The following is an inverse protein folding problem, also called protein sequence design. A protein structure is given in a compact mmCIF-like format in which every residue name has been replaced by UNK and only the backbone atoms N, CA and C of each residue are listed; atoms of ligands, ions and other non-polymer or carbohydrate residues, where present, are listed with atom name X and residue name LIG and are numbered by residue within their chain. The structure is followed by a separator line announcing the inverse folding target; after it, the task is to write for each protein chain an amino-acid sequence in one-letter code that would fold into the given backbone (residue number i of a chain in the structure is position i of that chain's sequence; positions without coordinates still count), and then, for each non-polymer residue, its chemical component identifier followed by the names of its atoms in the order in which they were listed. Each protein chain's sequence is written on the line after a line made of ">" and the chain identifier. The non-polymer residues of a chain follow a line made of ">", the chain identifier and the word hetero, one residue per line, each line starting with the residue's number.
data_IF_737165522006
#
_entry.id   IF_737165522006
#
_cell.length_a   1.000
_cell.length_b   1.000
_cell.length_c   1.000
_cell.angle_alpha   90.00
_cell.angle_beta   90.00
_cell.angle_gamma   90.00
#
_symmetry.space_group_name_H-M   'P 1'
#
loop_
_entity.id
_entity.type
_entity.pdbx_description
1 polymer ?
#
# COMPACT_ATOMS: atom_id res chain seq x y z
N UNK A 1 3.75 -10.41 16.51
CA UNK A 1 3.55 -11.13 14.98
C UNK A 1 4.06 -12.41 14.53
N UNK A 2 3.00 -13.53 14.31
CA UNK A 2 3.53 -14.57 13.91
C UNK A 2 5.27 -15.02 12.58
N UNK A 3 5.89 -15.54 12.96
CA UNK A 3 6.73 -15.08 12.45
C UNK A 3 6.80 -15.40 11.14
N UNK A 4 6.87 -14.65 10.11
CA UNK A 4 6.74 -15.05 8.58
C UNK A 4 7.80 -16.13 8.25
N UNK A 5 6.92 -17.49 7.74
CA UNK A 5 7.69 -18.83 7.37
C UNK A 5 8.09 -18.47 5.94
N UNK A 6 9.49 -17.75 5.33
CA UNK A 6 9.40 -17.33 4.09
C UNK A 6 9.19 -18.20 3.40
N UNK A 7 9.47 -19.85 3.76
CA UNK A 7 9.48 -20.97 2.79
C UNK A 7 8.51 -21.69 2.72
N UNK A 8 7.76 -21.65 3.61
CA UNK A 8 6.27 -21.94 3.79
C UNK A 8 5.47 -21.27 3.15
N UNK A 9 5.10 -20.02 3.73
CA UNK A 9 4.10 -18.91 3.36
C UNK A 9 4.58 -18.13 2.34
N UNK A 10 5.66 -18.00 1.47
CA UNK A 10 5.85 -17.37 0.82
C UNK A 10 7.63 -17.95 -0.74
N UNK A 11 6.57 -19.27 -0.52
CA UNK A 11 7.20 -20.33 -1.62
C UNK A 11 7.00 -20.06 -3.26
N UNK A 12 7.45 -19.93 -4.24
CA UNK A 12 7.15 -20.34 -5.44
C UNK A 12 5.79 -20.55 -5.96
N UNK A 13 4.78 -21.45 -5.19
CA UNK A 13 3.60 -21.59 -5.27
C UNK A 13 2.67 -21.21 -4.47
N UNK A 14 2.91 -20.06 -3.34
CA UNK A 14 2.63 -19.28 -2.50
C UNK A 14 2.50 -17.84 -2.70
N UNK A 15 3.73 -17.52 -3.01
CA UNK A 15 3.94 -16.08 -3.44
C UNK A 15 2.70 -15.27 -4.37
N UNK A 16 2.06 -14.37 -3.73
CA UNK A 16 0.96 -13.18 -4.13
C UNK A 16 1.91 -12.01 -4.77
N UNK A 17 2.21 -11.63 -5.68
CA UNK A 17 2.54 -10.32 -6.11
C UNK A 17 1.76 -9.37 -5.39
N UNK A 18 1.94 -8.24 -5.04
CA UNK A 18 0.76 -7.25 -4.57
C UNK A 18 1.34 -6.24 -5.12
N UNK A 19 0.67 -5.63 -5.72
CA UNK A 19 0.65 -3.62 -6.04
C UNK A 19 1.52 -3.42 -7.25
N UNK A 20 2.20 -4.23 -8.22
CA UNK A 20 2.60 -3.98 -9.03
C UNK A 20 2.71 -3.07 -9.82
N UNK A 21 4.04 -2.05 -9.85
CA UNK A 21 4.33 -1.09 -10.54
C UNK A 21 5.05 -0.78 -12.05
N UNK A 22 4.32 -1.01 -12.87
CA UNK A 22 4.78 -1.15 -14.60
C UNK A 22 5.21 0.23 -14.65
N UNK A 23 7.22 -0.20 -15.09
CA UNK A 23 7.66 1.47 -15.32
C UNK A 23 7.68 1.04 -17.03
N UNK A 24 8.06 2.58 -17.92
CA UNK A 24 8.47 2.59 -19.22
C UNK A 24 9.04 1.76 -20.01
N UNK A 25 10.44 1.41 -19.03
CA UNK A 25 10.90 0.29 -19.58
C UNK A 25 10.30 -1.20 -19.88
N UNK A 26 9.61 -1.08 -19.94
CA UNK A 26 8.56 -2.82 -19.41
C UNK A 26 9.18 -3.47 -18.19
N UNK A 27 9.78 -2.91 -17.29
CA UNK A 27 9.74 -3.42 -16.15
C UNK A 27 8.94 -3.37 -14.96
N UNK A 28 8.90 -4.56 -13.93
CA UNK A 28 7.91 -4.25 -13.10
C UNK A 28 8.91 -4.53 -11.46
N UNK A 29 8.21 -3.62 -10.71
CA UNK A 29 8.65 -3.65 -9.46
C UNK A 29 6.84 -3.83 -8.52
N UNK A 30 7.46 -5.01 -7.91
CA UNK A 30 6.42 -5.65 -6.90
C UNK A 30 7.54 -6.24 -5.46
N UNK A 31 6.56 -6.26 -4.68
CA UNK A 31 6.62 -7.01 -3.46
C UNK A 31 5.46 -7.77 -3.41
N UNK A 32 5.43 -8.96 -2.00
CA UNK A 32 4.46 -9.75 -1.63
C UNK A 32 4.07 -9.11 -0.91
N UNK A 33 3.14 -9.57 0.28
CA UNK A 33 3.05 -8.69 1.76
C UNK A 33 4.00 -9.74 2.49
N UNK A 34 5.08 -9.10 3.12
CA UNK A 34 5.84 -8.98 3.98
C UNK A 34 7.27 -9.30 3.52
N UNK A 35 7.33 -8.68 2.43
CA UNK A 35 8.62 -9.29 1.75
C UNK A 35 9.01 -8.49 1.52
N UNK A 36 10.71 -8.85 0.50
CA UNK A 36 11.45 -8.27 -0.31
C UNK A 36 10.67 -7.18 -1.38
N UNK A 37 11.26 -6.43 -1.67
CA UNK A 37 10.53 -5.45 -2.68
C UNK A 37 11.67 -6.03 -4.14
N UNK A 38 11.14 -6.22 -5.24
CA UNK A 38 12.02 -6.74 -6.18
C UNK A 38 11.40 -5.62 -7.17
N UNK A 39 12.59 -5.74 -8.40
CA UNK A 39 12.55 -5.15 -9.55
C UNK A 39 13.01 -6.01 -10.34
N UNK A 40 12.01 -6.76 -11.84
CA UNK A 40 12.41 -7.28 -12.75
C UNK A 40 12.04 -6.80 -14.09
N UNK A 41 13.43 -6.96 -14.64
CA UNK A 41 12.85 -6.59 -16.27
C UNK A 41 11.88 -6.86 -17.40
N UNK A 42 11.56 -6.77 -18.53
CA UNK A 42 10.64 -7.15 -18.96
C UNK A 42 11.07 -8.81 -19.86
N UNK A 43 11.75 -9.46 -19.31
CA UNK A 43 12.04 -10.81 -19.20
C UNK A 43 12.41 -11.71 -17.84
N UNK A 44 11.81 -10.93 -17.00
CA UNK A 44 11.70 -12.17 -15.77
C UNK A 44 13.08 -12.04 -14.89
N UNK A 45 14.22 -11.02 -15.68
CA UNK A 45 15.31 -11.18 -14.45
C UNK A 45 15.69 -10.25 -13.58
N UNK A 46 16.11 -10.55 -12.50
CA UNK A 46 16.20 -9.52 -11.55
C UNK A 46 16.92 -8.55 -11.63
N UNK A 47 16.80 -7.50 -12.08
CA UNK A 47 17.41 -6.33 -12.06
C UNK A 47 18.00 -5.66 -10.54
N UNK A 48 16.95 -5.65 -9.51
CA UNK A 48 17.95 -5.41 -8.46
C UNK A 48 16.66 -5.75 -6.74
N UNK A 49 16.74 -5.99 -5.57
CA UNK A 49 16.01 -6.34 -4.78
C UNK A 49 16.92 -5.35 -3.72
N UNK A 50 15.41 -4.92 -2.65
CA UNK A 50 15.67 -4.57 -1.10
C UNK A 50 15.15 -5.25 -0.11
N UNK A 51 15.96 -5.94 0.08
CA UNK A 51 16.54 -7.22 1.42
C UNK A 51 15.50 -6.75 2.71
N UNK A 52 14.42 -6.15 2.41
CA UNK A 52 13.66 -5.79 3.89
C UNK A 52 12.30 -6.51 4.01
N UNK A 53 11.26 -5.98 4.91
CA UNK A 53 9.69 -6.39 4.81
C UNK A 53 8.57 -5.28 4.61
N UNK A 54 9.03 -5.35 3.40
CA UNK A 54 7.35 -4.08 2.25
C UNK A 54 6.15 -4.81 3.02
N UNK A 55 5.05 -3.84 2.79
CA UNK A 55 3.74 -4.08 2.34
C UNK A 55 3.02 -3.15 2.04
N UNK A 56 1.81 -3.85 1.44
CA UNK A 56 0.70 -2.66 0.83
C UNK A 56 1.45 -1.63 -0.56
N UNK A 57 0.96 -0.30 -0.12
CA UNK A 57 1.49 0.24 -1.60
C UNK A 57 2.65 0.32 -1.78
N UNK A 58 3.31 0.97 -2.98
CA UNK A 58 4.37 1.12 -4.16
C UNK A 58 3.73 2.13 -4.94
N UNK A 59 4.20 3.55 -4.57
CA UNK A 59 3.47 5.33 -5.07
C UNK A 59 4.91 5.62 -6.20
N UNK A 60 4.42 6.12 -7.11
CA UNK A 60 5.59 7.25 -7.38
C UNK A 60 5.82 8.20 -6.79
N UNK A 61 6.74 8.70 -6.45
CA UNK A 61 7.26 10.19 -6.13
C UNK A 61 7.48 11.27 -7.19
N UNK A 62 7.12 12.91 -7.02
CA UNK A 62 6.79 13.72 -8.02
C UNK A 62 8.90 14.31 -8.59
N UNK A 63 9.36 13.51 -7.73
CA UNK A 63 11.11 13.81 -8.24
C UNK A 63 11.62 11.91 -8.97
N UNK A 64 10.47 10.86 -9.56
CA UNK A 64 10.34 9.42 -10.13
C UNK A 64 11.39 8.76 -8.60
N UNK A 65 11.71 8.82 -8.03
CA UNK A 65 11.80 8.15 -6.73
C UNK A 65 10.32 7.39 -6.37
N UNK A 66 10.69 6.02 -5.68
CA UNK A 66 8.89 5.36 -5.57
C UNK A 66 8.73 5.66 -3.54
N UNK A 67 7.84 5.54 -3.04
CA UNK A 67 7.51 5.14 -1.61
C UNK A 67 7.28 4.46 -1.55
N UNK A 68 7.00 3.64 -0.56
CA UNK A 68 6.41 2.61 0.06
C UNK A 68 6.39 2.03 1.77
N UNK A 69 5.71 1.18 2.12
CA UNK A 69 5.89 0.61 3.41
C UNK A 69 6.32 -0.24 4.16
N UNK A 70 6.89 -0.11 4.84
CA UNK A 70 7.88 -1.17 5.36
C UNK A 70 7.13 -1.76 7.35
N UNK A 71 7.94 -2.64 7.50
CA UNK A 71 7.87 -3.35 8.55
C UNK A 71 9.10 -3.54 9.20
N UNK A 72 9.72 -2.69 10.15
CA UNK A 72 10.90 -2.86 10.84
C UNK A 72 10.75 -4.15 11.37
N UNK A 73 11.75 -4.55 11.85
CA UNK A 73 12.35 -5.78 12.77
C UNK A 73 12.88 -4.86 14.11
N UNK A 74 12.31 -4.88 15.33
CA UNK A 74 12.60 -4.85 16.22
C UNK A 74 12.36 -2.91 16.84
N UNK A 75 11.43 -2.41 16.27
CA UNK A 75 11.40 -1.02 16.86
C UNK A 75 11.86 -0.56 18.22
N UNK A 76 12.69 0.56 18.27
CA UNK A 76 13.17 1.31 19.35
C UNK A 76 12.50 2.55 19.74
N UNK A 77 10.70 1.97 20.25
CA UNK A 77 10.14 3.07 20.67
C UNK A 77 9.81 2.92 22.17
N UNK A 78 9.52 4.05 22.92
CA UNK A 78 9.42 4.14 24.39
C UNK A 78 7.89 3.70 24.48
N UNK A 79 7.92 3.02 25.58
CA UNK A 79 6.68 2.36 26.10
C UNK A 79 5.95 1.16 25.45
N UNK A 80 6.54 0.65 24.69
CA UNK A 80 5.76 -0.21 23.95
C UNK A 80 7.08 -1.37 23.88
N UNK A 81 6.05 -2.57 23.72
CA UNK A 81 6.61 -4.13 23.79
C UNK A 81 7.93 -4.61 22.52
N UNK A 82 8.70 -5.30 22.55
CA UNK A 82 9.58 -5.83 21.37
C UNK A 82 8.57 -6.45 20.24
N UNK A 83 7.28 -6.88 20.72
CA UNK A 83 5.97 -7.58 19.96
C UNK A 83 5.19 -6.12 18.89
N UNK A 84 5.66 -5.07 19.31
CA UNK A 84 4.89 -3.89 19.15
C UNK A 84 5.05 -3.54 17.08
N UNK A 85 4.31 -3.75 16.07
CA UNK A 85 4.63 -3.55 14.89
C UNK A 85 3.81 -1.99 14.60
N UNK A 86 4.93 -1.21 14.31
CA UNK A 86 5.65 0.20 14.03
C UNK A 86 5.62 -0.07 12.57
N UNK A 87 5.22 1.02 11.60
CA UNK A 87 5.07 1.08 10.39
C UNK A 87 6.39 2.20 9.48
N UNK A 88 6.92 2.21 9.46
CA UNK A 88 8.06 2.83 8.24
C UNK A 88 7.62 3.36 6.92
N UNK A 89 7.48 4.43 6.60
CA UNK A 89 7.39 4.95 5.51
C UNK A 89 8.76 5.11 4.50
N UNK A 90 9.14 4.54 3.87
CA UNK A 90 10.24 3.66 2.84
C UNK A 90 10.44 4.87 1.36
N UNK A 91 11.36 5.75 1.07
CA UNK A 91 11.67 6.20 -0.39
C UNK A 91 12.49 5.61 -0.98
N UNK A 92 13.00 4.72 -2.12
CA UNK A 92 13.78 4.53 -2.90
C UNK A 92 13.79 5.05 -3.74
N UNK A 93 15.32 5.18 -4.89
CA UNK A 93 15.18 5.61 -6.00
C UNK A 93 15.09 4.63 -7.32
N UNK A 94 14.92 4.79 -8.73
CA UNK A 94 14.88 3.47 -9.67
C UNK A 94 16.02 2.76 -9.44
N UNK A 95 17.43 2.78 -8.89
CA UNK A 95 18.09 1.88 -8.49
C UNK A 95 18.20 0.70 -7.39
N UNK A 96 17.02 0.91 -6.89
CA UNK A 96 16.94 0.25 -5.33
C UNK A 96 17.72 0.23 -4.47
N UNK A 97 17.94 1.92 -4.34
CA UNK A 97 19.22 2.80 -3.21
C UNK A 97 17.27 3.32 -2.19
N UNK A 98 17.54 2.47 -0.88
CA UNK A 98 16.45 3.54 -0.07
C UNK A 98 17.32 5.00 0.34
N UNK A 99 16.56 6.08 -0.04
CA UNK A 99 16.78 7.47 0.19
C UNK A 99 16.20 7.95 1.53
N UNK A 100 15.41 7.48 1.82
CA UNK A 100 15.02 8.37 3.02
C UNK A 100 14.10 7.04 3.85
N UNK A 101 14.15 7.19 5.25
CA UNK A 101 12.75 6.11 5.75
C UNK A 101 12.71 6.68 6.87
N UNK A 102 11.25 6.60 7.90
CA UNK A 102 10.47 7.32 9.05
C UNK A 102 9.92 6.53 9.55
N UNK A 103 9.79 6.08 10.83
CA UNK A 103 8.86 5.39 11.58
C UNK A 103 7.69 6.55 11.73
N UNK A 104 6.15 5.79 11.06
CA UNK A 104 4.99 6.50 11.62
C UNK A 104 4.99 7.03 13.13
N UNK A 105 5.03 5.69 14.19
CA UNK A 105 4.78 6.45 15.07
C UNK A 105 5.73 7.23 15.75
N UNK A 106 7.04 7.09 15.22
CA UNK A 106 8.02 8.08 16.28
C UNK A 106 7.22 9.39 15.45
N UNK A 107 6.92 9.87 13.88
CA UNK A 107 6.71 11.04 13.75
C UNK A 107 5.43 11.31 14.55
N UNK A 108 4.22 10.79 14.88
CA UNK A 108 3.26 11.05 15.64
C UNK A 108 3.82 11.72 17.08
N UNK A 109 4.61 10.58 17.78
CA UNK A 109 5.21 11.18 19.13
C UNK A 109 5.70 12.52 19.51
N UNK A 110 6.74 12.21 18.01
CA UNK A 110 7.42 13.91 17.50
C UNK A 110 6.84 15.40 17.74
N UNK A 111 5.36 15.12 16.59
CA UNK A 111 4.27 15.97 16.66
C UNK A 111 3.41 16.46 17.62
N UNK A 112 3.62 16.18 18.77
CA UNK A 112 2.61 15.89 20.15
C UNK A 112 1.47 15.11 20.14
N UNK A 113 1.30 14.40 19.21
CA UNK A 113 0.28 13.40 19.31
C UNK A 113 0.65 11.90 19.79
N UNK A 114 1.01 11.70 20.57
CA UNK A 114 1.69 10.38 21.29
C UNK A 114 0.29 9.56 22.23
N UNK A 115 -0.96 10.98 22.17
CA UNK A 115 -2.16 10.34 22.25
C UNK A 115 -2.91 9.64 21.99
N UNK A 116 -2.80 9.40 20.46
CA UNK A 116 -3.07 8.82 19.68
C UNK A 116 -2.58 7.06 19.43
N UNK A 117 -1.05 7.12 19.88
CA UNK A 117 -0.42 5.91 19.92
C UNK A 117 -0.47 5.32 21.20
N UNK A 118 -0.93 5.59 22.58
CA UNK A 118 -0.56 5.48 23.83
C UNK A 118 -1.71 5.99 24.50
N UNK A 119 -2.77 6.55 24.16
CA UNK A 119 -3.92 6.42 24.98
C UNK A 119 -5.17 5.85 24.47
N UNK A 120 -4.84 4.35 24.06
CA UNK A 120 -5.55 3.36 23.63
C UNK A 120 -6.59 2.48 25.21
N UNK A 121 -7.57 2.47 25.09
CA UNK A 121 -7.94 1.58 26.57
C UNK A 121 -7.60 0.25 26.68
N UNK A 122 -7.64 -0.76 25.65
CA UNK A 122 -6.89 -1.52 25.33
C UNK A 122 -5.45 -1.70 24.74
N UNK A 123 -4.30 -2.21 24.93
CA UNK A 123 -3.34 -2.39 24.36
C UNK A 123 -3.18 -2.93 23.12
N UNK A 124 -2.46 -2.21 21.92
CA UNK A 124 -2.69 -3.13 20.62
C UNK A 124 -1.23 -2.78 20.07
N UNK A 125 -0.46 -3.72 19.63
CA UNK A 125 0.66 -4.33 19.37
C UNK A 125 0.71 -3.59 17.76
N UNK A 126 -0.65 -3.00 16.96
CA UNK A 126 -0.44 -2.17 15.91
C UNK A 126 -1.47 -1.41 15.95
N UNK A 127 -0.49 0.20 16.33
CA UNK A 127 -1.25 1.28 16.64
C UNK A 127 -2.22 1.62 15.03
N UNK A 128 -1.01 1.53 14.10
CA UNK A 128 -1.73 2.26 13.23
C UNK A 128 -2.08 1.57 11.78
N UNK A 129 -1.21 0.83 11.61
CA UNK A 129 -1.39 -0.39 10.14
C UNK A 129 -1.56 0.40 9.04
N UNK A 130 -0.54 0.70 8.96
CA UNK A 130 -0.75 1.88 7.54
C UNK A 130 -0.65 1.42 6.43
N UNK A 131 -1.57 1.48 5.39
CA UNK A 131 -1.72 0.89 3.82
C UNK A 131 -1.36 1.40 2.75
N UNK A 132 -1.61 2.85 2.81
CA UNK A 132 -0.97 3.59 1.98
C UNK A 132 -0.36 4.81 2.49
N UNK A 133 0.65 5.54 1.26
CA UNK A 133 1.44 6.50 1.14
C UNK A 133 1.54 6.83 -0.13
N UNK A 134 0.32 8.15 -0.55
CA UNK A 134 0.43 8.40 -1.52
C UNK A 134 1.21 9.72 -1.66
N UNK A 135 2.12 10.18 -2.69
CA UNK A 135 2.91 11.03 -2.80
C UNK A 135 1.92 12.13 -3.27
N UNK A 136 2.04 13.46 -2.90
CA UNK A 136 1.88 14.91 -3.50
C UNK A 136 2.45 15.02 -4.67
N UNK A 137 1.87 14.96 -5.97
CA UNK A 137 2.53 15.14 -7.17
C UNK A 137 3.14 17.08 -7.59
N UNK A 138 1.81 17.94 -7.29
CA UNK A 138 1.96 19.02 -7.18
C UNK A 138 1.08 19.73 -6.02
N UNK A 139 1.39 20.87 -5.99
CA UNK A 139 1.35 22.17 -4.81
C UNK A 139 -0.43 21.96 -4.57
N UNK A 140 -1.06 22.03 -3.87
CA UNK A 140 -2.30 22.67 -3.57
C UNK A 140 -2.35 23.30 -2.13
N UNK A 141 -4.12 23.51 -2.15
CA UNK A 141 -4.61 24.64 -0.97
C UNK A 141 -4.03 24.57 0.18
N UNK A 142 -3.34 23.11 0.64
CA UNK A 142 -3.22 22.48 1.67
C UNK A 142 -1.62 21.96 2.16
N UNK A 143 -1.50 21.05 1.02
CA UNK A 143 -0.40 20.03 0.52
C UNK A 143 0.72 21.38 -0.12
N UNK A 144 1.93 20.25 -0.24
CA UNK A 144 3.06 20.89 -1.57
C UNK A 144 3.71 20.07 -1.57
N UNK A 145 4.09 19.94 -3.00
CA UNK A 145 4.87 18.98 -4.02
C UNK A 145 5.93 17.98 -3.76
N UNK A 146 5.49 16.75 -3.30
CA UNK A 146 6.65 15.98 -2.05
C UNK A 146 5.81 15.49 -0.73
N UNK A 147 4.64 16.50 0.25
CA UNK A 147 4.13 15.89 0.97
C UNK A 147 3.32 14.39 0.83
N UNK A 148 3.13 13.98 1.88
CA UNK A 148 2.61 12.39 1.62
C UNK A 148 1.39 12.65 2.38
N UNK A 149 0.28 11.74 1.91
CA UNK A 149 -0.88 11.48 2.59
C UNK A 149 -0.62 9.83 2.77
N UNK A 150 -0.77 9.62 3.75
CA UNK A 150 -0.34 8.37 4.50
C UNK A 150 -1.85 7.63 5.22
N UNK A 151 -2.57 6.74 4.72
CA UNK A 151 -3.64 5.82 5.40
C UNK A 151 -3.18 4.68 6.49
N UNK A 152 -3.90 5.28 7.74
CA UNK A 152 -3.80 4.72 8.90
C UNK A 152 -5.26 3.64 8.97
N UNK A 153 -5.56 2.54 8.71
CA UNK A 153 -6.48 1.79 8.85
C UNK A 153 -6.66 1.39 10.25
N UNK A 154 -6.16 1.34 11.64
CA UNK A 154 -6.49 0.92 12.69
C UNK A 154 -7.15 2.50 13.72
N UNK A 155 -6.74 3.68 13.00
CA UNK A 155 -7.09 4.56 13.76
C UNK A 155 -8.48 5.93 12.50
N UNK A 156 -8.62 4.47 11.75
CA UNK A 156 -10.02 4.99 10.36
C UNK A 156 -9.05 6.56 10.38
N UNK A 157 -8.07 7.03 10.05
CA UNK A 157 -7.12 8.02 10.08
C UNK A 157 -6.37 8.42 8.58
N UNK A 158 -6.53 9.80 8.07
CA UNK A 158 -5.97 10.08 7.03
C UNK A 158 -4.65 11.05 7.84
N UNK A 159 -3.28 11.11 7.36
CA UNK A 159 -2.81 12.70 7.90
C UNK A 159 -1.98 12.71 7.20
N UNK A 160 -2.25 13.93 6.45
CA UNK A 160 -0.83 14.44 5.21
C UNK A 160 0.61 15.25 6.51
N UNK A 161 1.56 14.37 5.60
CA UNK A 161 2.45 14.67 6.30
C UNK A 161 3.55 15.39 5.45
N UNK A 162 4.76 16.13 5.91
CA UNK A 162 5.69 16.76 5.39
C UNK A 162 7.42 16.08 5.32
N UNK A 163 7.84 15.63 4.87
CA UNK A 163 8.87 15.19 4.57
C UNK A 163 9.98 16.14 5.68
N UNK A 164 10.44 17.30 4.52
CA UNK A 164 11.20 18.28 4.57
C UNK A 164 11.42 18.56 6.19
N UNK A 165 10.22 18.66 6.63
CA UNK A 165 10.08 19.31 8.15
C UNK A 165 10.08 18.35 9.38
N UNK A 166 9.48 17.12 9.00
CA UNK A 166 9.30 16.12 9.94
C UNK A 166 7.68 16.37 10.67
N UNK A 167 7.12 17.32 9.76
CA UNK A 167 5.65 17.41 10.21
C UNK A 167 4.16 17.16 9.76
N UNK A 168 3.56 16.84 10.62
CA UNK A 168 1.63 16.69 10.59
C UNK A 168 1.22 17.50 10.31
N UNK A 169 1.12 18.17 8.96
CA UNK A 169 0.67 18.96 8.87
C UNK A 169 -1.18 19.20 9.05
N UNK A 170 -1.93 18.43 8.67
CA UNK A 170 -3.07 18.10 8.69
C UNK A 170 -3.53 16.24 9.32
N UNK A 171 -4.66 16.00 9.92
CA UNK A 171 -4.88 14.85 10.01
C UNK A 171 -6.41 14.51 10.07
N UNK A 172 -7.29 14.05 9.56
CA UNK A 172 -8.77 13.61 9.99
C UNK A 172 -8.95 12.35 10.61
N UNK A 173 -9.59 11.90 11.26
CA UNK A 173 -10.82 10.62 11.70
C UNK A 173 -11.83 10.45 11.01
N UNK A 174 -11.94 9.42 10.46
CA UNK A 174 -13.43 9.63 9.72
C UNK A 174 -13.81 10.73 8.89
N UNK A 175 -14.91 10.77 7.71
CA UNK A 175 -16.19 9.90 7.83
C UNK A 175 -15.65 8.59 7.47
N UNK A 176 -14.45 7.84 7.04
CA UNK A 176 -13.99 6.74 6.34
C UNK A 176 -13.71 5.84 7.69
N UNK A 177 -14.41 4.41 7.97
CA UNK A 177 -13.69 3.29 8.86
C UNK A 177 -12.94 2.52 8.04
N UNK A 178 -11.50 1.99 8.63
CA UNK A 178 -10.39 1.10 8.53
C UNK A 178 -10.27 1.07 6.74
N UNK A 179 -10.09 2.79 6.35
CA UNK A 179 -9.56 2.61 4.96
C UNK A 179 -8.53 2.23 4.46
N UNK A 180 -8.35 1.72 3.12
CA UNK A 180 -7.39 1.19 2.71
C UNK A 180 -6.28 2.16 1.66
N UNK A 181 -6.98 3.19 1.05
CA UNK A 181 -6.78 3.92 -0.19
C UNK A 181 -6.53 5.09 -0.05
N UNK A 182 -6.04 5.81 -0.37
CA UNK A 182 -5.84 7.62 -0.57
C UNK A 182 -5.66 8.01 -1.63
N UNK A 183 -6.16 8.28 -2.38
CA UNK A 183 -5.75 9.61 -3.56
C UNK A 183 -6.31 10.78 -3.51
N UNK A 184 -5.31 11.25 -4.62
CA UNK A 184 -5.30 12.71 -5.30
C UNK A 184 -5.99 13.34 -6.17
N UNK A 185 -7.13 13.75 -6.06
CA UNK A 185 -8.04 13.80 -7.31
C UNK A 185 -7.39 15.43 -7.80
N UNK A 186 -6.98 16.62 -7.28
CA UNK A 186 -7.13 17.63 -7.61
C UNK A 186 -6.33 18.49 -6.49
N UNK A 187 -6.13 19.93 -6.47
CA UNK A 187 -5.31 20.68 -5.68
C UNK A 187 -5.99 20.79 -4.44
N UNK A 188 -7.48 20.63 -4.13
CA UNK A 188 -8.34 20.67 -3.09
C UNK A 188 -9.12 19.37 -2.64
N UNK A 189 -8.68 18.02 -3.15
CA UNK A 189 -9.42 17.18 -2.94
C UNK A 189 -8.92 15.74 -3.05
N UNK A 190 -9.39 14.90 -1.94
CA UNK A 190 -8.76 13.39 -1.97
C UNK A 190 -9.76 12.59 -1.90
N UNK A 191 -9.74 11.52 -2.77
CA UNK A 191 -10.61 10.56 -2.58
C UNK A 191 -10.44 9.36 -1.34
N UNK A 192 -10.97 8.66 -0.54
CA UNK A 192 -10.71 7.85 0.61
C UNK A 192 -11.07 6.28 0.20
N UNK A 193 -10.99 5.46 0.18
CA UNK A 193 -11.89 3.65 -0.09
C UNK A 193 -11.98 3.33 1.65
N UNK A 194 -12.97 3.89 1.78
CA UNK A 194 -13.68 3.51 3.23
C UNK A 194 -14.36 1.96 3.40
N UNK A 195 -13.42 1.25 3.65
CA UNK A 195 -14.10 -0.29 4.11
C UNK A 195 -15.58 -0.31 4.52
N UNK A 196 -15.82 1.08 5.41
CA UNK A 196 -16.56 0.77 6.15
C UNK A 196 -16.47 -0.35 7.29
N UNK A 197 -15.33 -0.92 7.41
CA UNK A 197 -15.09 -2.26 8.62
C UNK A 197 -15.58 -1.61 9.82
N UNK A 198 -16.18 -2.69 10.43
CA UNK A 198 -16.14 -2.60 11.92
C UNK A 198 -16.01 -3.79 12.96
N UNK A 199 -15.09 -3.37 13.52
CA UNK A 199 -14.77 -4.74 14.81
C UNK A 199 -15.70 -5.23 15.67
N UNK A 200 -15.80 -6.52 15.53
CA UNK A 200 -17.13 -6.81 16.13
C UNK A 200 -16.58 -8.33 17.07
N UNK A 201 -17.13 -8.54 18.46
CA UNK A 201 -16.85 -10.16 18.95
C UNK A 201 -16.61 -11.20 17.85
N UNK A 202 -17.51 -11.55 16.99
CA UNK A 202 -17.11 -12.21 16.04
C UNK A 202 -16.52 -11.65 14.86
N UNK A 203 -15.56 -10.98 14.73
CA UNK A 203 -14.73 -10.69 14.12
C UNK A 203 -15.23 -9.42 13.15
N UNK A 204 -13.99 -8.94 12.05
CA UNK A 204 -14.58 -7.83 10.97
C UNK A 204 -15.46 -8.16 10.19
N UNK A 205 -16.44 -6.84 9.95
CA UNK A 205 -17.28 -7.21 9.31
C UNK A 205 -17.54 -5.67 8.26
N UNK A 206 -18.14 -5.66 7.17
CA UNK A 206 -18.81 -4.39 6.57
C UNK A 206 -20.07 -3.96 6.77
N UNK A 207 -20.05 -2.86 7.57
CA UNK A 207 -21.06 -2.12 8.04
C UNK A 207 -21.78 -1.39 6.51
N UNK A 208 -22.49 -2.01 6.41
CA UNK A 208 -23.35 -1.43 4.90
C UNK A 208 -22.91 -2.22 3.60
N UNK A 209 -22.03 -1.11 2.78
CA UNK A 209 -21.25 -1.50 1.68
C UNK A 209 -19.68 -0.93 2.12
N UNK A 210 -18.59 -0.99 1.14
CA UNK A 210 -17.84 0.40 1.14
C UNK A 210 -18.27 1.19 0.37
N UNK A 211 -17.51 2.30 0.56
CA UNK A 211 -17.78 3.58 -0.47
C UNK A 211 -16.40 4.09 -0.48
N UNK A 212 -15.81 4.42 -2.02
CA UNK A 212 -15.48 5.93 -1.98
C UNK A 212 -15.62 7.42 -1.43
N UNK A 213 -14.98 8.31 -0.50
CA UNK A 213 -15.40 9.33 0.08
C UNK A 213 -14.86 9.83 -0.30
N UNK A 214 -14.60 11.48 -0.85
CA UNK A 214 -14.00 12.30 -1.46
C UNK A 214 -14.21 13.47 -0.39
N UNK A 215 -13.42 14.04 0.21
CA UNK A 215 -12.96 15.15 0.60
C UNK A 215 -12.56 16.38 0.57
N UNK A 216 -13.34 17.67 0.71
CA UNK A 216 -12.51 18.70 -0.10
C UNK A 216 -12.12 19.62 0.79
N UNK A 217 -11.06 19.93 0.33
CA UNK A 217 -10.55 20.54 1.64
C UNK A 217 -10.86 22.11 1.75
N UNK A 218 -11.33 22.95 0.49
CA UNK A 218 -11.77 24.20 0.34
C UNK A 218 -13.13 24.22 0.95
N UNK A 219 -14.17 23.11 0.73
CA UNK A 219 -15.38 23.28 1.46
C UNK A 219 -15.35 22.86 2.83
N UNK A 220 -14.30 21.67 2.98
CA UNK A 220 -14.62 21.03 4.56
C UNK A 220 -15.31 19.82 4.54
N UNK A 221 -16.23 19.56 3.32
CA UNK A 221 -17.16 18.43 3.03
C UNK A 221 -16.86 17.38 2.43
N UNK A 222 -18.06 16.42 2.88
CA UNK A 222 -17.54 14.90 2.36
C UNK A 222 -18.64 14.68 0.91
N UNK A 223 -18.35 14.06 0.45
CA UNK A 223 -19.16 13.50 -0.85
C UNK A 223 -18.89 11.58 -1.00
N UNK A 224 -20.31 10.94 -1.16
CA UNK A 224 -19.96 9.93 -2.10
C UNK A 224 -20.32 9.63 -3.79
N UNK A 225 -19.88 10.21 -4.51
CA UNK A 225 -20.34 9.98 -5.84
C UNK A 225 -21.23 8.76 -6.20
N UNK A 226 -20.47 7.31 -5.61
CA UNK A 226 -20.65 6.31 -6.42
C UNK A 226 -21.00 5.31 -5.44
N UNK A 227 -22.18 5.78 -4.64
CA UNK A 227 -22.32 5.15 -3.04
C UNK A 227 -23.68 4.60 -3.19
N UNK A 228 -24.72 5.23 -4.37
CA UNK A 228 -25.66 4.24 -5.36
C UNK A 228 -25.22 3.18 -5.76
N UNK A 229 -24.33 3.15 -6.74
CA UNK A 229 -23.48 2.23 -7.17
C UNK A 229 -22.51 0.96 -6.38
N UNK A 230 -21.92 1.36 -5.87
CA UNK A 230 -21.41 0.59 -4.62
C UNK A 230 -22.87 0.02 -3.53
N UNK A 231 -23.58 0.46 -3.65
CA UNK A 231 -25.03 -0.34 -2.79
C UNK A 231 -25.39 -1.47 -3.44
N UNK A 232 -25.70 -1.15 -4.93
CA UNK A 232 -26.52 -1.68 -6.04
C UNK A 232 -25.83 -2.96 -6.42
N UNK A 233 -24.32 -2.88 -6.43
CA UNK A 233 -23.31 -4.13 -6.75
C UNK A 233 -23.03 -4.85 -5.57
N UNK A 234 -23.14 -4.55 -4.72
CA UNK A 234 -22.56 -5.33 -3.19
C UNK A 234 -21.28 -5.01 -2.80
N UNK A 235 -20.72 -4.08 -2.50
CA UNK A 235 -19.00 -3.79 -2.59
C UNK A 235 -19.01 -3.88 -1.19
N UNK A 236 -18.24 -5.09 -0.39
CA UNK A 236 -18.22 -5.23 0.49
C UNK A 236 -16.74 -5.74 0.94
N UNK A 237 -15.78 -5.61 0.57
CA UNK A 237 -14.30 -6.24 0.94
C UNK A 237 -13.68 -5.33 2.44
N UNK A 238 -13.77 -6.25 3.50
CA UNK A 238 -13.58 -5.90 5.06
C UNK A 238 -12.10 -6.01 5.15
N UNK A 239 -10.71 -6.15 4.29
CA UNK A 239 -9.93 -5.54 4.30
C UNK A 239 -9.54 -5.42 2.99
N UNK A 240 -8.45 -4.94 2.76
CA UNK A 240 -7.51 -4.09 1.39
C UNK A 240 -8.44 -3.46 0.19
N UNK A 241 -8.31 -4.08 -0.82
CA UNK A 241 -9.37 -2.84 -1.68
C UNK A 241 -9.06 -1.68 -1.72
N UNK A 242 -9.03 -1.01 -3.30
CA UNK A 242 -8.80 0.33 -3.83
C UNK A 242 -9.43 1.03 -4.08
N UNK A 243 -10.09 2.16 -4.78
CA UNK A 243 -10.40 2.55 -5.77
C UNK A 243 -10.07 4.08 -6.15
N UNK A 244 -9.98 3.78 -7.18
CA UNK A 244 -9.37 5.25 -7.98
C UNK A 244 -10.18 5.73 -8.66
N UNK A 245 -10.51 7.11 -8.53
CA UNK A 245 -11.58 7.96 -9.29
C UNK A 245 -10.83 8.67 -10.88
N UNK A 246 -11.18 8.45 -12.06
CA UNK A 246 -10.91 8.35 -13.65
C UNK A 246 -10.93 9.86 -14.13
N UNK A 247 -9.74 10.11 -15.29
CA UNK A 247 -9.73 11.47 -15.43
C UNK A 247 -11.63 11.56 -16.43
N UNK A 248 -11.94 10.43 -16.69
CA UNK A 248 -13.26 10.53 -17.07
C UNK A 248 -14.72 10.65 -16.32
N UNK A 249 -13.88 11.17 -14.75
CA UNK A 249 -15.07 10.87 -14.47
C UNK A 249 -15.46 9.68 -13.44
N UNK A 250 -15.25 8.46 -13.89
CA UNK A 250 -15.43 6.91 -13.68
C UNK A 250 -14.80 6.63 -12.29
N UNK A 251 -15.03 5.14 -11.70
CA UNK A 251 -14.41 5.05 -10.97
C UNK A 251 -13.63 3.39 -11.03
N UNK A 252 -12.63 3.14 -10.76
CA UNK A 252 -12.03 1.77 -10.95
C UNK A 252 -12.37 1.13 -9.43
N UNK A 253 -12.83 -0.10 -9.18
CA UNK A 253 -12.70 0.02 -7.46
C UNK A 253 -12.25 -2.02 -8.04
N UNK A 254 -11.05 -2.01 -7.15
CA UNK A 254 -10.83 -3.46 -6.25
C UNK A 254 -11.72 -4.06 -5.10
N UNK A 255 -12.42 -5.21 -5.20
CA UNK A 255 -12.99 -5.12 -4.10
C UNK A 255 -12.27 -6.85 -3.89
N UNK A 256 -11.03 -6.60 -3.21
CA UNK A 256 -9.96 -7.83 -2.96
C UNK A 256 -10.56 -8.90 -2.32
N UNK A 257 -11.37 -8.87 -1.11
CA UNK A 257 -11.91 -9.79 -0.34
C UNK A 257 -12.63 -11.01 -1.31
N UNK A 258 -13.26 -10.51 -2.27
CA UNK A 258 -14.30 -11.36 -2.80
C UNK A 258 -13.69 -11.23 -4.59
N UNK A 259 -12.53 -10.53 -4.89
CA UNK A 259 -11.60 -11.17 -6.40
C UNK A 259 -11.69 -10.64 -7.58
N UNK A 260 -12.77 -9.17 -7.24
CA UNK A 260 -13.73 -8.21 -8.44
C UNK A 260 -13.10 -6.87 -8.20
N UNK A 261 -13.37 -7.05 -9.74
CA UNK A 261 -12.59 -5.33 -10.40
C UNK A 261 -14.04 -5.39 -10.89
N UNK A 262 -14.42 -3.49 -10.89
CA UNK A 262 -15.07 -2.96 -11.48
C UNK A 262 -14.76 -1.48 -12.02
N UNK A 263 -15.56 -1.72 -13.22
CA UNK A 263 -15.01 -0.11 -13.51
C UNK A 263 -17.03 0.55 -13.91
N UNK A 264 -16.59 1.61 -13.54
CA UNK A 264 -18.04 2.53 -13.55
C UNK A 264 -17.75 3.47 -14.09
N UNK A 265 -18.51 3.81 -15.29
CA UNK A 265 -18.51 5.25 -15.81
C UNK A 265 -19.07 6.33 -14.86
N UNK A 266 -18.99 7.56 -14.97
CA UNK A 266 -19.15 8.83 -14.57
C UNK A 266 -20.73 8.72 -14.02
N UNK A 267 -21.64 8.20 -14.35
CA UNK A 267 -22.76 8.01 -14.29
C UNK A 267 -23.14 6.94 -13.24
N UNK A 268 -22.38 6.36 -12.91
CA UNK A 268 -22.25 4.96 -11.85
C UNK A 268 -22.84 3.80 -12.32
N UNK A 269 -22.84 3.44 -14.07
CA UNK A 269 -23.37 2.53 -14.73
C UNK A 269 -21.86 2.03 -14.75
N UNK A 270 -21.89 0.09 -14.51
CA UNK A 270 -21.05 -0.56 -14.75
C UNK A 270 -20.90 -0.44 -16.10
N UNK A 271 -19.29 -0.69 -16.62
CA UNK A 271 -18.54 -0.78 -17.79
C UNK A 271 -17.71 -2.20 -18.09
N UNK A 272 -16.97 -2.06 -17.48
CA UNK A 272 -16.93 -3.99 -17.17
C UNK A 272 -16.99 -4.57 -15.94
N UNK A 273 -16.65 -5.67 -15.33
CA UNK A 273 -15.93 -6.22 -14.17
C UNK A 273 -15.38 -7.38 -14.84
N UNK A 274 -14.86 -7.95 -14.19
CA UNK A 274 -13.71 -9.01 -13.62
C UNK A 274 -13.66 -9.96 -12.71
N UNK A 275 -13.58 -11.31 -12.62
CA UNK A 275 -13.67 -12.03 -11.04
C UNK A 275 -12.75 -12.61 -11.28
N UNK A 276 -11.54 -12.97 -10.67
CA UNK A 276 -10.43 -13.89 -10.47
C UNK A 276 -10.95 -14.83 -9.97
N UNK A 277 -11.59 -16.04 -10.77
CA UNK A 277 -12.06 -17.38 -10.57
C UNK A 277 -11.03 -18.58 -11.49
N UNK A 278 -10.96 -19.03 -10.84
CA UNK A 278 -10.97 -20.26 -11.30
C UNK A 278 -11.59 -21.34 -12.51
N UNK A 279 -11.14 -21.78 -12.74
CA UNK A 279 -12.14 -23.41 -13.57
C UNK A 279 -13.02 -24.15 -12.41
N UNK A 280 -12.63 -24.09 -11.44
CA UNK A 280 -13.07 -25.06 -10.52
C UNK A 280 -14.10 -24.41 -9.78
N UNK A 281 -14.50 -22.75 -9.80
CA UNK A 281 -15.50 -22.04 -10.18
C UNK A 281 -15.09 -21.21 -8.28
N UNK A 282 -14.02 -21.67 -7.75
CA UNK A 282 -13.20 -20.87 -6.46
C UNK A 282 -12.66 -19.77 -7.07
N UNK A 283 -12.47 -18.58 -5.93
CA UNK A 283 -12.83 -17.00 -6.46
C UNK A 283 -11.11 -16.76 -5.37
N UNK A 284 -10.19 -16.33 -6.21
CA UNK A 284 -8.89 -15.61 -5.77
C UNK A 284 -9.16 -14.16 -5.17
N UNK A 285 -7.96 -13.81 -4.94
CA UNK A 285 -7.67 -12.15 -4.49
C UNK A 285 -6.89 -11.78 -5.64
N UNK A 286 -7.58 -10.06 -6.16
CA UNK A 286 -6.90 -9.63 -7.25
C UNK A 286 -5.61 -9.19 -6.86
N UNK A 287 -4.99 -8.73 -5.81
CA UNK A 287 -3.83 -8.08 -4.61
C UNK A 287 -3.59 -6.71 -5.16
N UNK A 288 -4.03 -5.71 -5.16
CA UNK A 288 -3.77 -4.67 -5.21
C UNK A 288 -3.61 -4.03 -6.36
N UNK A 289 -4.52 -3.98 -7.30
CA UNK A 289 -4.48 -3.55 -8.46
C UNK A 289 -4.14 -2.46 -9.17
N UNK A 290 -3.51 -2.25 -10.43
CA UNK A 290 -3.57 -0.93 -10.41
C UNK A 290 -4.32 -0.54 -12.22
N UNK A 291 -5.28 0.56 -12.23
CA UNK A 291 -5.86 0.83 -13.41
C UNK A 291 -4.32 1.66 -13.97
N UNK A 292 -4.26 1.11 -15.46
CA UNK A 292 -3.40 1.68 -16.21
C UNK A 292 -4.31 2.39 -17.20
N UNK A 293 -4.09 3.86 -17.53
CA UNK A 293 -4.77 4.74 -18.27
C UNK A 293 -4.16 4.45 -20.01
N UNK A 294 -4.87 4.29 -20.87
CA UNK A 294 -4.92 4.06 -22.48
C UNK A 294 -3.51 4.93 -22.76
N UNK A 295 -3.40 6.11 -22.54
CA UNK A 295 -2.15 6.97 -22.51
C UNK A 295 -0.77 6.42 -22.08
N UNK A 296 -0.86 5.81 -20.90
CA UNK A 296 0.33 5.14 -20.21
C UNK A 296 0.82 3.76 -20.89
N UNK A 297 -0.29 3.33 -21.17
CA UNK A 297 -0.02 1.95 -21.88
C UNK A 297 0.22 2.28 -23.26
N UNK A 298 -0.09 3.21 -23.93
CA UNK A 298 0.01 3.56 -25.44
C UNK A 298 1.62 3.78 -25.69
N UNK A 299 2.18 3.82 -24.94
CA UNK A 299 3.87 4.49 -24.62
C UNK A 299 4.83 3.32 -24.66
N UNK A 300 3.95 2.33 -23.41
CA UNK A 300 4.42 0.71 -23.15
C UNK A 300 4.36 0.09 -23.76
N UNK A 301 3.64 -0.12 -24.82
CA UNK A 301 2.99 -1.01 -25.84
C UNK A 301 4.07 -1.26 -26.56
N UNK A 302 4.76 -0.52 -27.52
CA UNK A 302 5.93 -1.25 -28.26
C UNK A 302 7.00 -2.09 -27.51
N UNK A 303 7.60 -1.59 -26.30
CA UNK A 303 8.35 -1.93 -25.22
C UNK A 303 8.07 -3.62 -24.95
N UNK A 304 6.74 -3.61 -24.64
CA UNK A 304 6.14 -4.85 -24.16
C UNK A 304 6.44 -5.87 -25.34
N UNK A 305 5.71 -5.29 -26.70
CA UNK A 305 5.81 -6.37 -28.06
C UNK A 305 7.10 -6.46 -28.30
N UNK A 306 8.18 -5.90 -27.87
CA UNK A 306 9.56 -6.21 -28.69
C UNK A 306 10.42 -7.49 -28.20
N UNK A 307 11.39 -8.28 -28.92
CA UNK A 307 11.09 -9.53 -29.78
C UNK A 307 11.38 -10.61 -28.31
N UNK A 308 11.17 -11.56 -28.89
CA UNK A 308 11.26 -12.49 -27.71
C UNK A 308 12.16 -12.77 -26.66
N UNK A 309 11.62 -12.82 -25.66
CA UNK A 309 12.33 -13.18 -24.50
C UNK A 309 13.25 -14.69 -24.49
N UNK A 310 14.54 -14.77 -24.09
CA UNK A 310 15.30 -15.90 -24.08
C UNK A 310 15.08 -16.94 -23.27
N UNK A 311 14.76 -18.35 -23.70
CA UNK A 311 13.83 -19.11 -22.80
C UNK A 311 14.93 -19.74 -21.95
N UNK A 312 14.53 -19.15 -20.55
CA UNK A 312 14.87 -19.61 -19.23
C UNK A 312 16.31 -19.08 -18.63
N UNK A 313 16.08 -18.16 -17.87
CA UNK A 313 17.24 -17.80 -16.96
C UNK A 313 17.39 -18.51 -16.38
N UNK A 314 18.44 -19.35 -15.68
CA UNK A 314 18.72 -20.13 -14.43
C UNK A 314 18.10 -19.32 -13.34
N UNK A 315 17.52 -20.35 -12.07
CA UNK A 315 16.78 -19.55 -11.03
C UNK A 315 18.11 -18.98 -10.31
N UNK A 316 17.89 -18.22 -10.21
CA UNK A 316 18.88 -16.78 -9.51
C UNK A 316 18.93 -18.00 -8.04
N UNK A 317 20.01 -18.43 -7.74
CA UNK A 317 19.95 -18.87 -6.16
C UNK A 317 20.37 -17.59 -5.61
N UNK A 318 19.58 -17.33 -4.58
CA UNK A 318 20.10 -15.70 -3.48
C UNK A 318 21.05 -16.55 -2.56
N UNK A 319 21.82 -16.56 -2.47
CA UNK A 319 23.08 -16.95 -1.27
C UNK A 319 22.65 -15.61 -0.34
N UNK A 320 22.30 -16.57 0.85
CA UNK A 320 22.30 -15.63 2.36
C UNK A 320 23.33 -14.85 1.98
N UNK A 321 24.03 -13.23 2.51
CA UNK A 321 25.28 -12.95 3.19
C UNK A 321 25.02 -13.11 4.66
N UNK A 322 25.49 -14.44 4.65
CA UNK A 322 26.26 -14.65 6.11
C UNK A 322 26.46 -13.22 6.87
N UNK A 323 25.99 -12.71 7.66
CA UNK A 323 26.72 -11.85 8.77
C UNK A 323 27.57 -12.26 9.68
N UNK A 324 28.54 -11.27 9.57
CA UNK A 324 29.99 -11.77 10.22
C UNK A 324 29.57 -12.22 11.44
N UNK A 325 29.93 -13.16 11.88
CA UNK A 325 29.62 -12.90 13.45
C UNK A 325 31.08 -13.70 13.64
N UNK A 326 31.52 -12.87 14.81
CA UNK A 326 33.22 -12.65 15.44
C UNK A 326 33.10 -13.78 15.37
N UNK A 327 34.74 -14.31 15.35
CA UNK A 327 35.58 -15.19 16.22
C UNK A 327 35.80 -14.50 17.22
N UNK A 328 35.65 -15.30 18.56
CA UNK A 328 36.24 -15.31 19.79
C UNK A 328 36.42 -16.06 20.59
N UNK A 329 37.84 -16.66 20.54
CA UNK A 329 38.58 -17.89 21.04
C UNK A 329 37.82 -18.12 22.58
N UNK A 330 38.07 -19.50 22.76
CA UNK A 330 37.94 -20.39 24.14
C UNK A 330 38.58 -19.28 25.43
N UNK A 331 38.10 -18.85 26.57
CA UNK A 331 38.82 -19.28 27.77
C UNK A 331 38.31 -20.77 28.54
N UNK A 332 39.21 -21.71 29.08
CA UNK A 332 38.55 -22.50 30.07
C UNK A 332 38.39 -21.46 31.51
N UNK A 333 37.43 -22.46 32.29
CA UNK A 333 37.72 -22.66 33.41
C UNK A 333 35.93 -22.91 34.14
N UNK A 334 36.47 -24.45 34.52
CA UNK A 334 35.47 -24.91 35.30
C UNK A 334 35.24 -26.51 34.74
#
# INVERSE_FOLDING_TARGET
>A
PDQVDYANDKSPHRFMISHPLLEADGSIIFHGMYTPIVKVGRCSQIVWMIDRVFHHSIERGPDGAYWTLERPQNPQLRFVGGDYADDKIVKFSPNGKVLFERSITDIFIKNGLSSIVYGQGAYQDEVFHANDVQPVMADGVLWKKGDLFLSLRNRSMIALYRPSTDKIIWKMAGPWMMQHDVDILDEHRIAVFSNNAVTTPYGERVAGNNETIIYDFATKKTSSPFRKAFKKLDIRTVSEGRSEILEDGGVFIEEQNYGRLVRLNSAGDVDWRYVNRASDGKVYLVRWSRFVPEAELTAQRPVLAQGECAAGGEPVTLTRRGGAGQAAGGGKHG
#
